data_IF_468103349320
#
_entry.id   IF_468103349320
#
_cell.length_a   1.000
_cell.length_b   1.000
_cell.length_c   1.000
_cell.angle_alpha   90.00
_cell.angle_beta   90.00
_cell.angle_gamma   90.00
#
_symmetry.space_group_name_H-M   'P 1'
#
loop_
_entity.id
_entity.type
_entity.pdbx_description
1 polymer ?
#
# COMPACT_ATOMS: atom_id res chain seq x y z
N UNK A 1 12.97 -64.38 -31.59
CA UNK A 1 11.79 -63.80 -31.00
C UNK A 1 11.43 -63.02 -29.89
N UNK A 2 11.04 -62.04 -29.93
CA UNK A 2 10.05 -61.08 -28.92
C UNK A 2 10.20 -61.09 -27.93
N UNK A 3 10.37 -60.16 -26.68
CA UNK A 3 9.62 -58.53 -26.74
C UNK A 3 10.21 -57.37 -26.24
N UNK A 4 10.62 -56.56 -27.04
CA UNK A 4 10.84 -54.94 -25.97
C UNK A 4 9.54 -55.06 -25.18
N UNK A 5 9.91 -54.80 -24.03
CA UNK A 5 9.01 -53.78 -23.13
C UNK A 5 9.50 -51.89 -22.57
N UNK A 6 8.72 -51.61 -24.04
CA UNK A 6 8.72 -50.14 -23.33
C UNK A 6 7.82 -49.79 -22.50
N UNK A 7 8.41 -49.78 -21.54
CA UNK A 7 8.30 -48.89 -20.30
C UNK A 7 8.04 -47.65 -20.47
N UNK A 8 6.81 -46.82 -20.93
CA UNK A 8 6.66 -45.74 -20.91
C UNK A 8 6.25 -44.68 -19.84
N UNK A 9 7.62 -44.66 -18.70
CA UNK A 9 7.00 -44.26 -17.33
C UNK A 9 6.37 -42.40 -18.05
N UNK A 10 5.17 -42.63 -18.03
CA UNK A 10 4.38 -41.03 -17.98
C UNK A 10 5.13 -40.41 -17.05
N UNK A 11 5.85 -39.80 -17.03
CA UNK A 11 6.86 -38.37 -15.98
C UNK A 11 5.46 -37.26 -16.30
N UNK A 12 3.96 -37.80 -15.34
CA UNK A 12 3.77 -36.99 -15.04
C UNK A 12 4.54 -35.88 -13.89
N UNK A 13 5.60 -34.75 -14.66
CA UNK A 13 5.90 -33.63 -13.99
C UNK A 13 4.42 -33.33 -13.51
N UNK A 14 4.01 -32.85 -12.33
CA UNK A 14 3.06 -31.77 -12.14
C UNK A 14 2.76 -30.37 -11.81
N UNK A 15 2.86 -29.45 -12.92
CA UNK A 15 3.04 -28.17 -12.82
C UNK A 15 2.79 -27.37 -12.31
N UNK A 16 3.79 -27.89 -10.53
CA UNK A 16 2.86 -26.98 -9.71
C UNK A 16 3.06 -25.63 -10.02
N UNK A 17 1.53 -24.94 -10.35
CA UNK A 17 1.92 -23.98 -10.62
C UNK A 17 2.21 -22.68 -9.84
N UNK A 18 3.34 -22.06 -9.52
CA UNK A 18 3.85 -20.93 -9.08
C UNK A 18 2.39 -20.06 -8.71
N UNK A 19 2.29 -20.28 -7.48
CA UNK A 19 1.04 -19.64 -7.10
C UNK A 19 2.05 -18.19 -6.19
N UNK A 20 1.58 -17.48 -6.38
CA UNK A 20 2.36 -16.24 -5.98
C UNK A 20 2.00 -16.50 -4.39
N UNK A 21 3.48 -16.33 -3.97
CA UNK A 21 3.42 -16.12 -1.85
C UNK A 21 2.66 -15.76 -1.61
N UNK A 22 2.12 -16.05 -0.54
CA UNK A 22 0.73 -15.47 0.12
C UNK A 22 0.86 -15.94 1.61
N UNK A 23 0.35 -15.58 2.94
CA UNK A 23 0.27 -15.71 3.76
C UNK A 23 -0.98 -14.82 4.80
N UNK A 24 -0.92 -15.03 6.26
CA UNK A 24 -2.63 -14.38 6.63
C UNK A 24 -2.31 -13.02 6.12
N UNK A 25 -1.43 -12.03 5.75
CA UNK A 25 -1.18 -10.73 6.06
C UNK A 25 -2.14 -10.17 4.67
N UNK A 26 -1.49 -11.69 3.67
CA UNK A 26 -2.78 -11.09 2.59
C UNK A 26 -4.25 -10.63 2.77
N UNK A 27 -5.02 -11.84 3.50
CA UNK A 27 -6.29 -11.62 3.97
C UNK A 27 -6.63 -10.37 4.85
N UNK A 28 -8.10 -9.60 4.26
CA UNK A 28 -8.33 -8.90 4.85
C UNK A 28 -9.76 -8.73 4.85
N UNK A 29 -10.15 -7.86 6.15
CA UNK A 29 -11.96 -8.72 6.22
C UNK A 29 -12.38 -6.93 6.31
N UNK A 30 -13.11 -6.52 5.25
CA UNK A 30 -14.32 -5.44 5.15
C UNK A 30 -15.60 -5.41 6.21
N UNK A 31 -16.11 -4.19 6.30
CA UNK A 31 -17.02 -3.96 6.99
C UNK A 31 -17.96 -4.19 7.02
N UNK A 32 -18.29 -5.05 5.89
CA UNK A 32 -19.81 -6.37 5.88
C UNK A 32 -19.30 -7.71 6.06
N UNK A 33 -17.62 -7.87 6.56
CA UNK A 33 -17.39 -9.40 6.29
C UNK A 33 -16.72 -10.45 5.30
N UNK A 34 -16.70 -9.46 4.58
CA UNK A 34 -16.19 -10.13 3.03
C UNK A 34 -14.60 -10.21 2.75
N UNK A 35 -14.01 -11.34 2.94
CA UNK A 35 -12.47 -11.64 3.22
C UNK A 35 -12.24 -11.30 1.39
N UNK A 36 -10.89 -10.21 1.49
CA UNK A 36 -10.27 -9.96 0.11
C UNK A 36 -8.99 -10.47 0.29
N UNK A 37 -8.67 -11.15 -0.79
CA UNK A 37 -7.18 -11.47 -0.79
C UNK A 37 -6.42 -11.15 -1.99
N UNK A 38 -5.17 -10.26 -1.42
CA UNK A 38 -4.10 -9.58 -2.00
C UNK A 38 -3.37 -10.38 -2.13
N UNK A 39 -2.25 -9.51 -3.05
CA UNK A 39 -0.69 -9.68 -3.01
C UNK A 39 0.02 -9.51 -1.95
N UNK A 40 0.83 -10.17 -1.82
CA UNK A 40 1.78 -10.08 -0.63
C UNK A 40 3.06 -9.25 -0.98
N UNK A 41 3.41 -8.38 0.00
CA UNK A 41 4.45 -6.89 -0.33
C UNK A 41 5.68 -7.65 -0.94
N UNK A 42 6.03 -8.72 -0.83
CA UNK A 42 7.23 -8.94 -1.20
C UNK A 42 7.08 -9.36 -2.69
N UNK A 43 5.95 -9.85 -2.75
CA UNK A 43 6.01 -10.15 -4.36
C UNK A 43 5.48 -9.55 -5.19
N UNK A 44 4.68 -7.79 -4.81
CA UNK A 44 4.73 -6.73 -5.08
C UNK A 44 5.78 -5.50 -6.08
N UNK A 45 5.53 -6.01 -7.17
CA UNK A 45 6.76 -4.80 -7.81
C UNK A 45 6.59 -3.69 -7.90
N UNK A 46 4.89 -3.13 -7.69
CA UNK A 46 4.64 -1.43 -7.77
C UNK A 46 5.91 -0.63 -7.45
N UNK A 47 6.68 0.18 -8.59
CA UNK A 47 7.31 0.73 -7.73
C UNK A 47 9.24 0.74 -7.87
N UNK A 48 9.24 -0.35 -8.37
CA UNK A 48 10.34 -1.18 -8.13
C UNK A 48 11.40 -0.28 -9.30
N UNK A 49 10.86 0.14 -10.42
CA UNK A 49 11.58 0.74 -11.62
C UNK A 49 11.24 2.47 -11.53
N UNK A 50 10.39 2.59 -10.69
CA UNK A 50 10.16 3.70 -10.72
C UNK A 50 10.96 4.77 -9.52
N UNK A 51 11.15 4.48 -8.38
CA UNK A 51 11.66 5.10 -7.25
C UNK A 51 13.38 4.64 -7.92
N UNK A 52 13.91 5.24 -6.81
CA UNK A 52 15.40 5.16 -7.08
C UNK A 52 16.12 3.98 -6.26
N UNK A 53 17.24 3.88 -6.16
CA UNK A 53 17.86 2.71 -5.23
C UNK A 53 18.34 3.41 -3.99
N UNK A 54 18.56 4.75 -4.59
CA UNK A 54 19.15 6.07 -3.46
C UNK A 54 18.13 6.93 -3.41
N UNK A 55 18.08 7.38 -2.17
CA UNK A 55 17.44 8.88 -1.90
C UNK A 55 18.04 9.44 -1.13
N UNK A 56 17.82 11.07 -1.16
CA UNK A 56 19.00 12.06 -0.13
C UNK A 56 18.76 11.04 1.24
N UNK A 57 19.71 11.22 2.21
CA UNK A 57 20.18 11.05 3.66
C UNK A 57 18.86 11.77 4.30
N UNK A 58 18.10 11.10 5.28
CA UNK A 58 17.32 12.58 6.19
C UNK A 58 17.70 11.89 7.28
N UNK A 59 18.54 10.80 7.69
CA UNK A 59 18.64 10.78 8.93
C UNK A 59 17.78 9.85 9.82
N UNK A 60 16.44 9.76 9.40
CA UNK A 60 15.62 9.26 9.39
C UNK A 60 14.56 8.00 8.00
N UNK A 61 14.02 7.01 8.87
CA UNK A 61 13.08 6.23 7.43
C UNK A 61 12.17 7.42 7.03
N UNK A 62 12.55 6.89 5.53
CA UNK A 62 11.24 7.63 4.90
C UNK A 62 10.45 6.91 4.46
N UNK A 63 9.20 6.85 4.28
CA UNK A 63 8.24 6.36 3.42
C UNK A 63 7.76 7.93 2.45
N UNK A 64 8.19 7.37 1.14
CA UNK A 64 7.45 8.09 -0.16
C UNK A 64 6.62 7.70 -1.09
N UNK A 65 5.12 8.37 -1.33
CA UNK A 65 4.22 8.26 -2.00
C UNK A 65 4.21 8.97 -2.80
N UNK A 66 3.96 8.27 -4.34
CA UNK A 66 3.80 8.96 -5.84
C UNK A 66 2.06 8.89 -6.43
N UNK A 67 1.40 9.70 -5.78
CA UNK A 67 -0.16 9.40 -6.75
C UNK A 67 0.08 8.98 -8.38
N UNK A 68 1.03 9.58 -9.11
CA UNK A 68 1.22 9.70 -10.42
C UNK A 68 1.61 7.91 -10.63
N UNK A 69 2.69 7.29 -9.74
CA UNK A 69 2.87 5.92 -9.82
C UNK A 69 1.97 4.53 -8.95
N UNK A 70 1.18 5.56 -8.28
CA UNK A 70 0.05 4.54 -7.23
C UNK A 70 0.87 3.64 -6.57
N UNK A 71 1.66 4.29 -6.20
CA UNK A 71 3.11 3.13 -5.75
C UNK A 71 4.13 4.16 -4.53
N UNK A 72 4.23 3.48 -3.59
CA UNK A 72 5.21 3.80 -2.73
C UNK A 72 6.87 3.21 -2.41
N UNK A 73 7.34 4.05 -1.73
CA UNK A 73 8.64 3.47 -1.05
C UNK A 73 9.50 4.07 0.10
N UNK A 74 9.91 2.89 0.38
CA UNK A 74 10.42 2.71 2.05
C UNK A 74 12.03 2.73 1.80
N UNK A 75 12.67 4.21 2.49
CA UNK A 75 14.11 3.66 2.56
C UNK A 75 14.15 4.02 3.82
N UNK A 76 15.63 3.60 4.10
CA UNK A 76 16.37 3.43 5.35
C UNK A 76 16.94 5.03 5.95
N UNK A 77 17.17 5.11 7.31
CA UNK A 77 18.15 6.80 7.79
C UNK A 77 19.08 7.19 6.44
N UNK A 78 20.01 6.31 6.07
CA UNK A 78 21.17 6.12 5.25
C UNK A 78 20.49 6.60 3.73
N UNK A 79 18.79 6.97 3.48
CA UNK A 79 18.90 7.08 1.84
C UNK A 79 18.97 5.72 1.03
N UNK A 80 18.81 4.68 1.75
CA UNK A 80 18.69 3.48 0.88
C UNK A 80 17.28 2.62 0.62
N UNK A 81 17.07 2.51 -0.61
CA UNK A 81 15.75 1.83 -0.72
C UNK A 81 15.89 0.35 -0.02
N UNK A 82 14.53 0.47 0.76
CA UNK A 82 14.40 -1.43 1.40
C UNK A 82 13.17 -1.83 1.07
N UNK A 83 11.92 -1.23 0.49
CA UNK A 83 11.10 -1.65 -0.61
C UNK A 83 10.52 -0.73 -1.15
N UNK A 84 9.71 -1.50 -1.66
CA UNK A 84 8.50 -0.51 -2.92
C UNK A 84 6.93 -1.02 -2.70
N UNK A 85 6.06 -0.75 -3.36
CA UNK A 85 4.96 -1.67 -3.24
C UNK A 85 3.45 -0.34 -3.94
N UNK A 86 2.77 -1.17 -3.85
CA UNK A 86 1.03 -0.60 -4.13
C UNK A 86 0.93 0.53 -3.77
N UNK A 87 0.47 1.49 -4.44
CA UNK A 87 -0.53 2.66 -3.15
C UNK A 87 -1.60 3.32 -3.82
N UNK A 88 -2.84 3.77 -3.47
CA UNK A 88 -3.81 4.39 -3.98
C UNK A 88 -3.95 5.42 -3.10
N UNK A 89 -3.53 6.39 -3.84
CA UNK A 89 -3.96 7.54 -2.92
C UNK A 89 -5.83 8.18 -3.02
N UNK A 90 -5.55 9.76 -2.47
CA UNK A 90 -7.17 10.64 -2.42
C UNK A 90 -7.09 11.14 -3.74
N UNK A 91 -8.46 10.48 -4.39
CA UNK A 91 -9.40 11.58 -5.67
C UNK A 91 -9.19 12.86 -5.69
N UNK A 92 -9.08 13.12 -7.22
CA UNK A 92 -8.96 14.36 -7.03
C UNK A 92 -10.77 15.46 -6.62
N UNK A 93 -11.41 14.91 -7.12
CA UNK A 93 -12.84 15.01 -6.16
C UNK A 93 -13.60 14.38 -5.53
N UNK A 94 -14.06 14.52 -3.94
CA UNK A 94 -14.83 13.83 -3.53
C UNK A 94 -16.44 13.33 -3.76
N UNK A 95 -16.98 12.09 -3.71
CA UNK A 95 -17.95 11.70 -4.05
C UNK A 95 -19.10 12.47 -3.42
N UNK A 96 -19.33 12.58 -2.43
CA UNK A 96 -20.02 13.68 -1.34
C UNK A 96 -20.17 15.35 -1.96
N UNK A 97 -19.41 15.84 -2.11
CA UNK A 97 -18.82 16.95 -2.53
C UNK A 97 -18.03 17.40 -3.85
N UNK A 98 -18.98 17.56 -5.07
CA UNK A 98 -18.10 18.38 -6.54
C UNK A 98 -17.08 19.03 -5.94
N UNK A 99 -17.30 20.32 -4.81
CA UNK A 99 -16.52 21.41 -4.82
C UNK A 99 -15.29 21.02 -3.43
N UNK A 100 -15.29 19.85 -2.89
CA UNK A 100 -13.92 19.29 -2.15
C UNK A 100 -13.01 18.44 -2.91
N UNK A 101 -11.86 18.74 -2.63
CA UNK A 101 -10.78 17.77 -3.06
C UNK A 101 -10.80 16.92 -1.73
N UNK A 102 -9.99 15.49 -2.55
CA UNK A 102 -10.32 14.47 -1.71
C UNK A 102 -8.78 14.23 -2.03
N UNK A 103 -7.78 14.90 -2.67
CA UNK A 103 -6.58 14.74 -2.44
C UNK A 103 -5.62 14.15 -1.25
N UNK A 104 -4.92 13.21 -1.52
CA UNK A 104 -3.85 12.94 -0.64
C UNK A 104 -2.79 14.50 -0.53
N UNK A 105 -3.02 15.21 0.77
CA UNK A 105 -1.89 16.45 1.26
C UNK A 105 -0.65 16.01 0.39
N UNK A 106 -0.25 16.81 -0.29
CA UNK A 106 1.47 16.52 -0.77
C UNK A 106 2.32 17.64 0.36
N UNK A 107 3.34 17.29 -0.07
CA UNK A 107 3.92 17.56 0.78
C UNK A 107 5.03 17.00 1.97
N UNK A 108 6.19 17.33 2.59
CA UNK A 108 6.47 16.48 3.60
C UNK A 108 6.35 16.88 5.40
N UNK A 109 5.58 15.52 5.55
CA UNK A 109 5.38 15.09 6.92
C UNK A 109 6.08 14.61 7.92
N UNK A 110 5.78 13.76 9.18
CA UNK A 110 6.14 13.39 9.73
C UNK A 110 4.62 12.03 10.85
N UNK A 111 5.28 10.89 10.77
CA UNK A 111 4.08 9.96 11.76
C UNK A 111 3.90 10.29 13.06
N UNK A 112 2.51 10.70 13.34
CA UNK A 112 2.91 11.18 14.81
C UNK A 112 1.77 10.44 16.04
N UNK A 113 1.00 9.14 14.77
CA UNK A 113 0.55 8.40 15.87
C UNK A 113 0.37 7.69 14.82
N UNK A 114 -0.15 6.02 15.56
CA UNK A 114 -0.50 4.24 14.90
C UNK A 114 -1.51 3.96 15.40
N UNK A 115 -2.37 2.65 15.11
CA UNK A 115 -3.04 2.02 15.50
C UNK A 115 -2.92 0.23 14.61
N UNK A 116 -2.82 -0.28 15.53
CA UNK A 116 -2.51 -1.76 14.78
C UNK A 116 -3.82 -2.20 13.98
N UNK A 117 -4.08 -3.63 13.75
CA UNK A 117 -5.44 -4.18 12.85
C UNK A 117 -6.72 -3.35 12.98
N UNK A 118 -6.81 -3.33 14.49
CA UNK A 118 -8.50 -2.61 14.57
C UNK A 118 -8.71 -1.36 14.32
N UNK A 119 -7.54 -0.77 13.60
CA UNK A 119 -8.10 0.71 13.63
C UNK A 119 -9.26 0.79 12.48
N UNK A 120 -9.87 1.98 13.21
CA UNK A 120 -11.32 2.88 12.51
C UNK A 120 -11.20 4.07 12.05
N UNK A 121 -11.63 4.71 11.39
CA UNK A 121 -11.93 6.29 10.73
C UNK A 121 -12.72 6.63 11.87
N UNK A 122 -12.57 7.97 12.38
CA UNK A 122 -13.09 8.42 13.13
C UNK A 122 -14.16 9.83 12.65
N UNK A 123 -14.12 9.67 10.82
CA UNK A 123 -14.56 10.53 10.34
C UNK A 123 -15.62 10.01 9.22
N UNK A 124 -15.00 8.93 8.58
CA UNK A 124 -16.02 8.22 7.50
C UNK A 124 -16.05 6.68 7.98
N UNK A 125 -17.95 5.84 7.56
CA UNK A 125 -18.69 7.09 6.52
C UNK A 125 -19.11 8.05 7.13
N UNK A 126 -19.23 8.95 6.54
CA UNK A 126 -19.27 10.24 6.67
C UNK A 126 -21.14 10.21 7.18
N UNK A 127 -22.01 9.21 6.47
CA UNK A 127 -23.31 8.85 7.06
C UNK A 127 -23.69 8.17 8.49
N UNK A 128 -22.29 7.21 9.01
CA UNK A 128 -22.22 6.72 10.35
C UNK A 128 -21.07 7.67 10.76
N UNK A 129 -20.71 9.18 11.09
CA UNK A 129 -19.98 9.50 11.79
C UNK A 129 -18.69 8.98 11.74
N UNK A 130 -17.86 8.09 11.14
CA UNK A 130 -16.86 7.41 11.69
C UNK A 130 -17.49 5.72 11.57
N UNK A 131 -16.09 4.95 11.61
CA UNK A 131 -16.28 3.50 12.00
C UNK A 131 -15.79 2.75 10.79
N UNK A 132 -15.35 2.99 9.58
CA UNK A 132 -14.92 2.22 8.87
C UNK A 132 -13.75 1.80 9.09
N UNK A 133 -13.29 0.26 8.83
CA UNK A 133 -12.12 -0.08 9.21
C UNK A 133 -10.82 -0.03 8.36
N UNK A 134 -9.66 1.10 9.20
CA UNK A 134 -8.93 1.47 8.08
C UNK A 134 -7.65 0.33 8.80
N UNK A 135 -7.42 -0.93 8.58
CA UNK A 135 -6.20 -1.96 9.44
C UNK A 135 -4.77 -1.06 9.18
N UNK A 136 -4.30 -1.22 10.71
CA UNK A 136 -2.80 -0.49 10.35
C UNK A 136 -2.93 0.91 10.54
N UNK A 137 -3.72 1.97 10.51
CA UNK A 137 -3.53 3.08 10.34
C UNK A 137 -1.70 3.61 10.50
N UNK A 138 -1.19 4.58 10.08
CA UNK A 138 -0.29 5.27 10.40
C UNK A 138 -0.38 6.83 9.63
N UNK A 139 -0.86 7.73 11.13
CA UNK A 139 -1.28 8.95 10.84
C UNK A 139 -0.22 9.56 10.92
N UNK A 140 0.05 10.70 9.19
CA UNK A 140 1.19 11.81 9.26
C UNK A 140 0.63 13.09 9.11
N UNK A 141 -0.31 13.49 8.97
CA UNK A 141 -1.01 15.19 8.78
C UNK A 141 -2.44 14.88 9.08
N UNK A 142 -2.87 16.10 10.45
CA UNK A 142 -4.48 16.13 10.52
C UNK A 142 -5.32 15.02 10.04
N UNK A 143 -5.30 13.66 10.60
CA UNK A 143 -6.38 12.89 10.36
C UNK A 143 -5.41 11.87 8.77
N UNK A 144 -5.17 12.21 8.04
CA UNK A 144 -4.85 11.69 7.18
C UNK A 144 -3.61 10.32 7.34
N UNK A 145 -3.95 9.22 6.88
CA UNK A 145 -3.22 8.43 7.37
C UNK A 145 -2.72 7.04 5.93
N UNK A 146 -1.74 6.37 6.01
CA UNK A 146 -1.19 5.08 5.50
C UNK A 146 -1.95 4.34 6.25
N UNK A 147 -2.81 3.22 5.39
CA UNK A 147 -3.63 2.23 6.23
C UNK A 147 -3.58 1.09 5.17
N UNK A 148 -4.25 -0.52 5.47
CA UNK A 148 -4.77 -1.17 4.36
C UNK A 148 -6.26 -1.05 4.00
N UNK A 149 -5.49 -1.35 2.19
CA UNK A 149 -6.87 -0.69 1.90
C UNK A 149 -7.39 -2.36 1.27
N UNK A 150 -8.46 -2.81 1.20
CA UNK A 150 -9.30 -3.53 0.54
C UNK A 150 -8.99 -3.61 -0.89
N UNK A 151 -8.92 -2.58 -1.47
CA UNK A 151 -8.23 -2.91 -3.18
C UNK A 151 -7.09 -1.58 -3.20
N UNK A 152 -5.98 -2.20 -4.38
CA UNK A 152 -5.12 -0.79 -4.52
C UNK A 152 -4.89 -0.58 -6.01
N UNK A 153 -5.60 -0.15 -6.57
CA UNK A 153 -6.15 -0.39 -8.04
C UNK A 153 -4.91 1.00 -8.28
N UNK A 154 -4.45 1.22 -9.68
CA UNK A 154 -4.02 1.86 -10.44
C UNK A 154 -4.38 3.18 -10.84
N UNK A 155 -5.34 3.83 -10.00
CA UNK A 155 -6.06 4.78 -9.58
C UNK A 155 -5.70 5.33 -8.05
N UNK A 156 -6.07 6.71 -8.25
CA UNK A 156 -5.99 7.13 -6.72
C UNK A 156 -7.84 7.04 -6.55
N UNK A 157 -8.32 6.73 -5.41
CA UNK A 157 -9.80 6.07 -4.66
C UNK A 157 -10.22 6.91 -3.71
N UNK A 158 -9.28 6.95 -2.52
CA UNK A 158 -9.38 7.35 -1.39
C UNK A 158 -9.92 8.62 -1.11
N UNK A 159 -10.69 8.94 0.28
CA UNK A 159 -10.87 9.95 0.69
C UNK A 159 -9.74 10.80 1.39
N UNK A 160 -8.30 10.99 0.53
CA UNK A 160 -7.51 11.62 0.65
C UNK A 160 -6.59 10.25 1.60
N UNK A 161 -6.50 9.53 2.16
CA UNK A 161 -5.70 8.41 3.03
C UNK A 161 -4.77 7.72 2.33
N UNK A 162 -3.73 7.16 2.35
CA UNK A 162 -3.03 6.24 1.25
C UNK A 162 -3.58 4.88 1.55
N UNK A 163 -3.78 4.23 0.52
CA UNK A 163 -4.14 2.81 0.98
C UNK A 163 -2.85 2.09 0.13
N UNK A 164 -2.39 0.83 1.14
CA UNK A 164 -1.57 -0.15 0.91
C UNK A 164 -2.01 -1.40 1.04
N UNK A 165 -1.62 -2.19 0.22
CA UNK A 165 -2.04 -3.70 0.48
C UNK A 165 -1.64 -4.32 1.81
N UNK A 166 -2.98 -4.93 2.10
CA UNK A 166 -2.73 -5.30 3.89
C UNK A 166 -1.14 -5.80 4.21
N UNK A 167 -0.83 -6.89 3.40
CA UNK A 167 0.46 -6.97 4.10
C UNK A 167 1.51 -6.20 4.08
N UNK A 168 1.59 -5.54 2.99
CA UNK A 168 2.58 -4.06 3.46
C UNK A 168 2.28 -3.41 4.14
N UNK A 169 0.57 -2.91 4.84
CA UNK A 169 0.31 -2.02 5.88
C UNK A 169 0.75 -2.66 7.09
N UNK A 170 0.74 -3.82 7.57
CA UNK A 170 1.20 -5.26 8.43
C UNK A 170 2.60 -4.60 8.95
N UNK A 171 3.59 -4.86 7.82
CA UNK A 171 4.70 -4.73 7.35
C UNK A 171 4.92 -3.27 8.05
N UNK A 172 4.35 -2.50 7.51
CA UNK A 172 5.26 -0.87 7.22
C UNK A 172 4.61 -0.49 9.10
N UNK A 173 3.52 -0.89 9.60
CA UNK A 173 3.27 -0.63 10.74
C UNK A 173 3.85 -1.23 11.68
N UNK A 174 4.31 -2.87 11.35
CA UNK A 174 4.71 -3.36 12.97
C UNK A 174 6.42 -3.40 12.61
N UNK A 175 6.57 -3.49 11.60
CA UNK A 175 8.10 -3.16 11.37
C UNK A 175 9.28 -2.06 11.11
N UNK A 176 8.38 -1.00 10.11
CA UNK A 176 9.68 -0.04 9.42
C UNK A 176 9.21 1.07 9.92
N UNK A 177 7.56 1.46 9.57
CA UNK A 177 7.52 2.62 10.15
C UNK A 177 7.46 3.12 11.91
N UNK A 178 8.05 3.67 12.11
CA UNK A 178 7.77 4.59 13.84
C UNK A 178 7.39 5.64 13.96
N UNK A 179 7.00 6.24 15.52
CA UNK A 179 6.47 7.70 15.56
C UNK A 179 7.86 8.61 15.04
N UNK A 180 7.70 9.47 14.14
CA UNK A 180 8.90 10.72 13.67
C UNK A 180 9.42 9.85 12.25
N UNK A 181 8.93 8.93 11.44
CA UNK A 181 9.13 8.58 10.37
C UNK A 181 8.84 9.61 9.23
N UNK A 182 9.42 9.78 8.60
CA UNK A 182 9.28 11.13 7.21
C UNK A 182 8.34 10.65 6.73
N UNK A 183 7.11 10.87 5.93
CA UNK A 183 6.32 10.75 5.20
C UNK A 183 6.17 11.91 3.67
N UNK A 184 6.81 11.58 2.71
CA UNK A 184 7.00 12.64 1.79
C UNK A 184 5.24 12.27 0.61
N UNK A 185 5.08 13.19 0.60
CA UNK A 185 3.47 12.36 -0.73
C UNK A 185 3.91 13.61 -1.76
N UNK A 186 4.33 13.14 -3.13
CA UNK A 186 4.75 13.73 -4.27
C UNK A 186 3.49 14.67 -5.16
N UNK A 187 3.66 15.33 -5.70
CA UNK A 187 2.43 16.25 -6.39
C UNK A 187 2.28 15.40 -7.15
N UNK A 188 0.61 15.64 -7.74
CA UNK A 188 -0.75 15.05 -8.42
C UNK A 188 -0.31 15.68 -9.84
N UNK A 189 -0.41 14.99 -10.65
CA UNK A 189 0.15 15.43 -12.43
C UNK A 189 -0.31 16.06 -13.04
N UNK A 190 -1.36 17.49 -12.26
CA UNK A 190 -1.68 18.57 -12.28
C UNK A 190 -1.08 19.80 -12.27
N UNK A 191 -0.20 18.88 -10.47
CA UNK A 191 0.46 20.42 -9.69
C UNK A 191 2.20 20.45 -9.91
N UNK A 192 2.52 19.37 -10.93
CA UNK A 192 3.74 19.73 -11.53
C UNK A 192 3.89 21.03 -12.60
N UNK A 193 2.90 21.32 -13.08
CA UNK A 193 2.52 22.79 -13.71
C UNK A 193 2.77 23.71 -13.29
N UNK A 194 2.79 24.29 -12.50
CA UNK A 194 2.70 25.20 -11.39
C UNK A 194 4.17 25.67 -10.81
N UNK A 195 5.49 25.12 -11.68
CA UNK A 195 6.52 25.38 -11.59
C UNK A 195 7.61 26.00 -12.61
#
# INVERSE_FOLDING_TARGET
>A
MNKLLLWVGLLCLGLAGCMPYCDESCYITDDVGVVHRTTHYTVDKRGQDYFPVKAPATGKKQFIFDPKAFAWAAYDPDGNRVMTGSASGGKDVCDENQNQSCRTVTGTFHVYNKKGIDCRSGEYPVETTGGAKMPYCMYFFQGYTIHAGYEVPYSNTSHGCIRVLPSAAKWLNEEFITIGTQVTVLPYADEDKVH
#
